data_IF_947091321113
#
_entry.id   IF_947091321113
#
_cell.length_a   1.000
_cell.length_b   1.000
_cell.length_c   1.000
_cell.angle_alpha   90.00
_cell.angle_beta   90.00
_cell.angle_gamma   90.00
#
_symmetry.space_group_name_H-M   'P 1'
#
loop_
_entity.id
_entity.type
_entity.pdbx_description
1 polymer ?
#
# COMPACT_ATOMS: atom_id res chain seq x y z
N UNK A 1 -9.99 -12.67 2.12
CA UNK A 1 -9.29 -13.16 2.03
C UNK A 1 -8.49 -14.04 0.55
N UNK A 2 -7.76 -14.20 0.12
CA UNK A 2 -7.74 -14.82 -1.62
C UNK A 2 -7.65 -15.87 -2.03
N UNK A 3 -8.21 -16.46 -2.86
CA UNK A 3 -8.51 -18.03 -3.06
C UNK A 3 -7.66 -18.64 -3.35
N UNK A 4 -6.59 -18.66 -2.34
CA UNK A 4 -5.43 -19.60 -3.01
C UNK A 4 -4.15 -18.82 -3.20
N UNK A 5 -2.94 -19.72 -3.19
CA UNK A 5 -1.65 -18.96 -3.51
C UNK A 5 -1.64 -18.52 -4.85
N UNK A 6 -0.59 -17.16 -5.24
CA UNK A 6 -1.30 -17.09 -6.38
C UNK A 6 0.10 -16.49 -7.05
N UNK A 7 0.67 -17.25 -8.03
CA UNK A 7 1.90 -16.41 -8.67
C UNK A 7 2.07 -15.35 -9.28
N UNK A 8 3.30 -15.09 -8.63
CA UNK A 8 3.61 -13.20 -9.00
C UNK A 8 4.93 -13.47 -9.90
N UNK A 9 5.76 -14.01 -9.65
CA UNK A 9 7.05 -14.84 -10.40
C UNK A 9 7.26 -16.03 -10.36
N UNK A 10 8.48 -16.34 -11.86
CA UNK A 10 8.76 -17.91 -11.86
C UNK A 10 9.10 -18.09 -10.66
N UNK A 11 8.82 -19.27 -9.83
CA UNK A 11 9.79 -19.54 -8.20
C UNK A 11 9.34 -18.80 -7.07
N UNK A 12 8.02 -17.64 -7.65
CA UNK A 12 7.83 -16.60 -6.40
C UNK A 12 5.97 -16.34 -6.09
N UNK A 13 5.38 -17.39 -5.15
CA UNK A 13 4.28 -17.24 -4.77
C UNK A 13 3.96 -16.80 -3.56
N UNK A 14 2.57 -16.00 -3.66
CA UNK A 14 2.64 -14.80 -2.19
C UNK A 14 1.07 -15.66 -1.93
N UNK A 15 0.99 -15.72 -0.58
CA UNK A 15 -0.39 -16.13 0.19
C UNK A 15 -0.89 -15.74 1.24
N UNK A 16 -1.71 -16.57 1.67
CA UNK A 16 -1.84 -16.18 3.26
C UNK A 16 -1.99 -17.89 4.09
N UNK A 17 -2.14 -17.63 5.18
CA UNK A 17 -1.81 -18.50 6.17
C UNK A 17 -2.09 -20.18 5.95
N UNK A 18 -3.51 -19.81 5.58
CA UNK A 18 -3.88 -21.48 5.63
C UNK A 18 -2.91 -21.81 3.96
N UNK A 19 -2.94 -21.09 2.91
CA UNK A 19 -2.31 -21.42 1.76
C UNK A 19 -0.77 -22.04 2.03
N UNK A 20 -0.46 -21.52 3.29
CA UNK A 20 1.03 -22.28 3.54
C UNK A 20 0.60 -23.45 4.55
N UNK A 21 -0.13 -23.53 4.88
CA UNK A 21 -0.62 -25.51 5.37
C UNK A 21 -0.79 -26.06 4.28
N UNK A 22 -1.53 -25.81 3.35
CA UNK A 22 -1.91 -26.44 2.18
C UNK A 22 -1.31 -27.77 1.50
N UNK A 23 -1.16 -28.59 1.79
CA UNK A 23 -0.14 -29.67 0.95
C UNK A 23 -0.25 -30.24 -0.19
N UNK A 24 -1.66 -29.86 -0.70
CA UNK A 24 -1.89 -30.04 -2.08
C UNK A 24 -1.03 -28.94 -2.62
N UNK A 25 -1.63 -27.49 -2.63
CA UNK A 25 -0.98 -26.65 -3.61
C UNK A 25 0.45 -26.23 -3.20
N UNK A 26 0.57 -26.39 -1.96
CA UNK A 26 2.52 -26.69 -2.17
C UNK A 26 2.84 -27.64 -2.58
N UNK A 27 2.14 -28.97 -3.18
CA UNK A 27 3.04 -30.42 -4.34
C UNK A 27 2.98 -29.75 -4.90
N UNK A 28 1.52 -28.83 -5.72
CA UNK A 28 1.32 -28.77 -7.62
C UNK A 28 1.99 -27.87 -7.93
N UNK A 29 2.33 -26.70 -6.99
CA UNK A 29 3.40 -25.58 -7.16
C UNK A 29 4.78 -25.64 -6.78
N UNK A 30 5.07 -26.60 -6.55
CA UNK A 30 6.54 -27.06 -6.13
C UNK A 30 7.56 -26.30 -5.38
N UNK A 31 6.86 -25.61 -4.33
CA UNK A 31 6.85 -24.92 -2.92
C UNK A 31 8.41 -25.57 -2.48
N UNK A 32 9.60 -24.80 -2.18
CA UNK A 32 10.11 -25.75 -1.90
C UNK A 32 11.12 -24.33 -0.65
N UNK A 33 10.76 -23.31 -0.45
CA UNK A 33 10.93 -22.32 0.23
C UNK A 33 9.56 -21.53 1.25
N UNK A 34 9.32 -21.33 2.23
CA UNK A 34 8.64 -21.09 2.58
C UNK A 34 9.07 -19.34 3.77
N UNK A 35 8.51 -18.31 3.20
CA UNK A 35 8.94 -16.87 4.10
C UNK A 35 8.03 -16.68 4.88
N UNK A 36 7.25 -17.03 6.02
CA UNK A 36 6.38 -16.62 6.82
C UNK A 36 6.71 -15.39 7.48
N UNK A 37 5.54 -14.51 7.63
CA UNK A 37 5.83 -12.85 8.05
C UNK A 37 4.95 -12.84 9.12
N UNK A 38 4.20 -12.85 9.99
CA UNK A 38 3.57 -12.78 11.31
C UNK A 38 3.96 -12.82 12.38
N UNK A 39 2.93 -12.18 13.28
CA UNK A 39 3.33 -12.36 15.08
C UNK A 39 3.94 -13.32 15.73
N UNK A 40 3.65 -14.75 15.25
CA UNK A 40 3.60 -16.14 15.51
C UNK A 40 4.50 -16.95 14.77
N UNK A 41 5.67 -16.81 13.59
CA UNK A 41 5.89 -17.05 12.59
C UNK A 41 6.60 -18.04 13.21
N UNK A 42 6.52 -19.36 12.76
CA UNK A 42 7.53 -20.79 12.59
C UNK A 42 7.31 -21.99 11.96
N UNK A 43 8.23 -22.41 11.84
CA UNK A 43 8.66 -23.56 10.68
C UNK A 43 7.21 -24.59 11.21
N UNK A 44 6.22 -24.78 10.25
CA UNK A 44 4.83 -25.92 10.14
C UNK A 44 5.25 -27.48 9.61
N UNK A 45 6.21 -26.96 8.48
CA UNK A 45 6.45 -28.44 7.86
C UNK A 45 8.16 -28.69 7.88
N UNK A 46 8.49 -29.66 8.16
CA UNK A 46 9.64 -30.51 8.42
C UNK A 46 10.48 -30.52 6.53
N UNK A 47 9.60 -30.76 5.76
CA UNK A 47 10.00 -31.02 4.19
C UNK A 47 10.43 -29.71 3.94
N UNK A 48 10.73 -28.50 4.44
CA UNK A 48 10.52 -27.10 3.78
C UNK A 48 11.42 -26.09 4.43
N UNK A 49 12.14 -25.53 3.88
CA UNK A 49 13.18 -24.80 4.47
C UNK A 49 12.07 -22.91 4.55
N UNK A 50 12.79 -22.85 5.93
CA UNK A 50 11.66 -21.08 6.23
C UNK A 50 12.71 -20.33 6.75
N UNK A 51 12.19 -19.50 6.21
CA UNK A 51 12.46 -17.96 7.22
C UNK A 51 11.52 -17.43 7.27
N UNK A 52 11.50 -17.43 8.84
CA UNK A 52 10.30 -16.71 9.66
C UNK A 52 10.61 -15.74 10.21
N UNK A 53 9.73 -14.73 10.28
CA UNK A 53 9.98 -13.24 10.78
C UNK A 53 8.71 -12.63 11.91
N UNK A 54 8.81 -12.56 12.77
CA UNK A 54 8.29 -11.85 13.76
C UNK A 54 7.75 -10.42 13.41
N UNK A 55 6.77 -10.20 12.58
CA UNK A 55 6.59 -8.93 12.86
C UNK A 55 4.65 -8.51 13.10
N UNK A 56 4.69 -7.23 13.12
CA UNK A 56 2.95 -6.89 13.23
C UNK A 56 2.67 -6.14 12.29
N UNK A 57 0.85 -6.37 11.57
CA UNK A 57 0.78 -5.37 10.48
C UNK A 57 0.12 -4.05 10.83
N UNK A 58 1.02 -3.38 11.76
CA UNK A 58 1.33 -1.98 12.33
C UNK A 58 1.54 -1.30 11.33
N UNK A 59 1.26 0.26 10.96
CA UNK A 59 2.25 1.09 10.39
C UNK A 59 3.35 1.54 11.03
N UNK A 60 4.07 1.04 12.42
CA UNK A 60 4.67 1.72 12.98
C UNK A 60 6.05 0.65 12.91
N UNK A 61 5.09 -0.58 12.47
CA UNK A 61 6.31 -2.11 12.56
C UNK A 61 7.53 -1.84 11.48
N UNK A 62 8.57 -1.83 11.63
CA UNK A 62 9.77 -1.49 10.47
C UNK A 62 10.33 -2.50 9.57
N UNK A 63 9.71 -2.89 8.41
CA UNK A 63 9.73 -4.03 7.97
C UNK A 63 11.19 -3.95 7.00
N UNK A 64 11.72 -2.58 6.78
CA UNK A 64 12.65 -2.60 5.81
C UNK A 64 14.08 -2.87 6.27
N UNK A 65 14.68 -3.32 7.47
CA UNK A 65 15.47 -3.83 8.37
C UNK A 65 15.48 -5.67 7.75
N UNK A 66 14.29 -6.35 7.74
CA UNK A 66 14.56 -7.26 7.17
C UNK A 66 14.60 -7.81 5.20
N UNK A 67 14.42 -6.66 4.50
CA UNK A 67 14.73 -6.48 3.07
C UNK A 67 15.45 -7.43 2.59
N UNK A 68 17.09 -7.27 3.03
CA UNK A 68 17.97 -7.58 2.79
C UNK A 68 18.01 -9.25 3.13
N UNK A 69 17.53 -9.42 4.21
CA UNK A 69 17.69 -10.79 4.42
C UNK A 69 16.34 -11.62 3.52
N UNK A 70 15.66 -11.43 3.79
CA UNK A 70 14.36 -11.75 2.79
C UNK A 70 14.77 -12.15 1.61
N UNK A 71 15.23 -10.72 0.81
CA UNK A 71 15.89 -10.90 -0.50
C UNK A 71 16.72 -12.22 -0.85
N UNK A 72 17.72 -12.03 -0.34
CA UNK A 72 18.90 -13.27 -0.04
C UNK A 72 17.99 -14.48 0.14
N UNK A 73 16.93 -14.52 0.64
CA UNK A 73 16.37 -15.64 1.22
C UNK A 73 15.71 -16.47 -0.41
N UNK A 74 14.65 -15.46 -0.64
CA UNK A 74 13.97 -15.40 -1.94
C UNK A 74 14.81 -15.32 -3.10
N UNK A 75 15.68 -14.70 -3.32
CA UNK A 75 17.03 -15.06 -4.53
C UNK A 75 17.59 -16.37 -4.62
N UNK A 76 17.80 -16.80 -3.39
CA UNK A 76 18.85 -18.47 -3.20
C UNK A 76 18.26 -19.25 -4.19
N UNK A 77 16.44 -19.00 -3.11
CA UNK A 77 15.68 -20.12 -3.44
C UNK A 77 15.42 -20.65 -4.97
N UNK A 78 15.20 -19.61 -5.88
CA UNK A 78 15.05 -19.23 -7.07
C UNK A 78 15.66 -19.28 -8.04
N UNK A 79 17.80 -18.84 -7.83
CA UNK A 79 18.32 -19.53 -8.58
C UNK A 79 18.63 -20.86 -8.44
N UNK A 80 18.54 -21.55 -7.25
CA UNK A 80 18.72 -22.91 -7.24
C UNK A 80 17.58 -23.48 -8.10
N UNK A 81 16.78 -22.95 -8.94
CA UNK A 81 15.64 -24.02 -9.45
C UNK A 81 14.35 -24.00 -8.26
N UNK A 82 14.25 -23.28 -7.09
CA UNK A 82 13.26 -24.02 -6.27
C UNK A 82 11.85 -23.10 -6.14
N UNK A 83 10.81 -23.17 -5.80
CA UNK A 83 10.12 -22.17 -5.80
C UNK A 83 9.95 -21.86 -4.01
N UNK A 84 9.27 -20.77 -4.05
CA UNK A 84 9.19 -19.69 -2.75
C UNK A 84 7.78 -18.88 -2.54
N UNK A 85 7.22 -19.81 -1.50
CA UNK A 85 5.68 -18.91 -0.75
C UNK A 85 6.14 -18.28 0.12
N UNK A 86 5.62 -16.71 -0.23
CA UNK A 86 5.97 -15.88 0.88
C UNK A 86 4.40 -15.40 1.25
N UNK A 87 3.85 -15.54 2.51
CA UNK A 87 2.77 -15.32 3.56
C UNK A 87 2.55 -14.58 4.62
N UNK A 88 1.88 -14.05 4.50
CA UNK A 88 1.44 -13.50 6.29
C UNK A 88 0.05 -14.25 6.81
N UNK A 89 -0.67 -13.34 7.62
CA UNK A 89 -1.83 -13.84 7.87
C UNK A 89 -2.96 -13.87 6.84
N UNK A 90 -3.30 -12.65 6.27
CA UNK A 90 -4.53 -12.25 5.27
C UNK A 90 -3.44 -12.34 3.86
N UNK A 91 -2.27 -12.37 3.90
CA UNK A 91 -1.82 -12.17 2.63
C UNK A 91 -2.15 -10.92 1.55
N UNK A 92 -2.17 -9.93 2.69
CA UNK A 92 -2.45 -8.84 2.11
C UNK A 92 -1.49 -7.37 2.57
N UNK A 93 -0.81 -7.48 3.20
CA UNK A 93 -0.46 -6.12 3.58
C UNK A 93 1.66 -6.54 4.08
N UNK A 94 1.79 -7.31 5.23
CA UNK A 94 3.21 -7.79 5.10
C UNK A 94 3.91 -8.59 4.43
N UNK A 95 3.43 -9.65 3.80
CA UNK A 95 4.03 -10.43 3.00
C UNK A 95 3.88 -10.02 1.21
N UNK A 96 3.04 -8.74 1.29
CA UNK A 96 2.97 -8.35 -0.37
C UNK A 96 3.95 -7.27 -0.21
N UNK A 97 4.30 -6.49 0.90
CA UNK A 97 5.75 -5.60 0.90
C UNK A 97 6.53 -6.06 0.91
N UNK A 98 7.60 -6.87 1.75
CA UNK A 98 8.40 -8.09 1.50
C UNK A 98 8.43 -8.16 -0.15
N UNK A 99 7.84 -8.82 -0.83
CA UNK A 99 7.39 -9.37 -2.30
C UNK A 99 7.44 -7.78 -3.13
N UNK A 100 7.08 -7.02 -3.13
CA UNK A 100 7.05 -5.91 -3.24
C UNK A 100 8.83 -5.21 -3.17
N UNK A 101 9.05 -5.22 -2.70
CA UNK A 101 10.64 -4.77 -2.21
C UNK A 101 11.48 -5.90 -3.04
N UNK A 102 11.32 -7.48 -3.21
CA UNK A 102 11.91 -8.25 -4.02
C UNK A 102 12.06 -7.66 -5.15
N UNK A 103 10.69 -7.62 -5.65
CA UNK A 103 10.53 -7.21 -7.18
C UNK A 103 11.00 -5.96 -7.49
N UNK A 104 11.02 -4.57 -6.96
CA UNK A 104 11.92 -3.28 -7.31
C UNK A 104 13.25 -3.69 -7.15
N UNK A 105 13.89 -4.68 -6.58
CA UNK A 105 15.25 -4.84 -6.47
C UNK A 105 15.57 -6.00 -7.57
N UNK A 106 15.09 -6.96 -7.94
CA UNK A 106 15.28 -7.31 -9.11
C UNK A 106 15.22 -6.64 -10.68
N UNK A 107 13.92 -5.69 -10.66
CA UNK A 107 13.85 -5.13 -12.15
C UNK A 107 14.56 -4.03 -12.07
N UNK A 108 14.18 -3.23 -11.01
CA UNK A 108 14.65 -1.54 -11.12
C UNK A 108 13.18 -0.87 -11.24
N UNK A 109 12.09 -1.61 -11.05
CA UNK A 109 10.86 -0.89 -10.85
C UNK A 109 10.64 -0.09 -10.10
N UNK A 110 9.55 0.93 -9.82
CA UNK A 110 9.17 1.72 -8.67
C UNK A 110 8.54 1.03 -7.75
N UNK A 111 8.19 1.74 -6.71
CA UNK A 111 7.33 0.33 -5.38
C UNK A 111 5.82 0.94 -6.07
N UNK A 112 5.51 1.92 -7.07
CA UNK A 112 3.94 1.67 -7.18
C UNK A 112 3.68 0.79 -8.39
N UNK A 113 4.98 0.15 -9.74
CA UNK A 113 4.29 -0.30 -10.37
C UNK A 113 4.86 -1.86 -9.64
N UNK A 114 5.95 -2.23 -9.45
CA UNK A 114 5.86 -3.03 -8.32
C UNK A 114 4.75 -3.63 -7.84
N UNK A 115 3.77 -2.87 -7.01
CA UNK A 115 2.69 -3.47 -6.29
C UNK A 115 1.67 -3.56 -6.96
N UNK A 116 1.99 -2.60 -8.26
CA UNK A 116 0.34 -3.21 -9.55
C UNK A 116 1.31 -4.28 -10.29
N UNK A 117 2.48 -4.76 -10.14
CA UNK A 117 2.59 -5.87 -10.48
C UNK A 117 2.04 -7.23 -9.56
N UNK A 118 2.10 -6.98 -8.17
CA UNK A 118 1.45 -7.88 -7.34
C UNK A 118 -0.07 -8.39 -6.99
N UNK A 119 -0.63 -6.78 -7.79
CA UNK A 119 -1.98 -6.86 -7.66
C UNK A 119 -2.46 -7.59 -8.83
N UNK A 120 -2.01 -7.15 -9.75
CA UNK A 120 -2.00 -8.03 -10.99
C UNK A 120 -1.89 -9.39 -10.76
N UNK A 121 -1.17 -9.88 -10.21
CA UNK A 121 -1.45 -11.50 -9.78
C UNK A 121 -1.97 -12.25 -8.36
N UNK A 122 -2.17 -10.81 -7.58
CA UNK A 122 -2.98 -11.36 -6.25
C UNK A 122 -3.99 -9.48 -6.23
N UNK A 123 -5.04 -9.35 -6.49
CA UNK A 123 -6.14 -8.86 -6.63
C UNK A 123 -6.29 -7.70 -5.25
N UNK A 124 -6.33 -8.58 -3.78
CA UNK A 124 -6.49 -8.16 -2.78
C UNK A 124 -5.01 -7.59 -2.49
N UNK A 125 -3.98 -7.23 -2.50
CA UNK A 125 -2.23 -6.99 -2.04
C UNK A 125 -3.02 -5.24 -2.16
N UNK A 126 -3.05 -5.44 -0.54
CA UNK A 126 -2.93 -3.57 -0.14
C UNK A 126 -2.29 -3.59 1.33
N UNK A 127 -1.09 -3.54 0.78
CA UNK A 127 0.00 -2.75 1.88
C UNK A 127 -0.57 -1.69 2.68
N UNK A 128 -0.70 -1.93 4.10
CA UNK A 128 -0.60 -0.57 5.01
C UNK A 128 0.03 0.86 4.74
N UNK A 129 -0.34 1.59 4.98
CA UNK A 129 0.14 3.03 4.35
C UNK A 129 1.21 2.82 5.59
N UNK A 130 1.73 2.59 6.56
CA UNK A 130 3.41 2.90 6.89
C UNK A 130 4.25 2.15 6.04
N UNK A 131 3.89 0.69 5.54
CA UNK A 131 4.87 -0.39 4.88
C UNK A 131 4.89 0.58 3.16
N UNK A 132 3.77 1.14 2.96
CA UNK A 132 3.74 2.39 1.28
C UNK A 132 5.20 2.89 1.73
N UNK A 133 4.99 4.15 2.76
CA UNK A 133 5.95 5.05 2.92
C UNK A 133 7.46 4.21 2.94
N UNK A 134 7.41 3.00 3.94
CA UNK A 134 8.59 2.47 4.03
C UNK A 134 9.38 2.06 2.31
N UNK A 135 8.65 1.21 1.48
CA UNK A 135 8.94 1.46 0.27
C UNK A 135 9.28 2.31 -0.62
N UNK A 136 8.42 3.33 -0.79
CA UNK A 136 8.66 4.96 -1.05
C UNK A 136 9.96 5.18 -0.65
N UNK A 137 10.39 5.18 0.68
CA UNK A 137 11.64 5.23 0.87
C UNK A 137 12.61 4.47 0.83
N UNK A 138 12.09 3.33 0.81
CA UNK A 138 13.45 2.46 -0.03
C UNK A 138 14.12 2.85 -1.52
N UNK A 139 12.81 3.09 -1.98
CA UNK A 139 13.28 3.51 -3.88
C UNK A 139 14.35 4.30 -3.17
N UNK A 140 14.21 5.73 -3.11
CA UNK A 140 14.87 6.49 -3.09
C UNK A 140 16.26 6.30 -2.50
N UNK A 141 16.30 5.82 -1.10
CA UNK A 141 17.46 5.73 -0.23
C UNK A 141 18.60 4.34 0.19
N UNK A 142 17.63 3.74 -0.21
CA UNK A 142 17.62 1.64 -0.11
C UNK A 142 18.14 1.17 -1.55
N UNK A 143 16.99 1.13 -2.55
CA UNK A 143 16.79 0.08 -3.47
C UNK A 143 18.21 0.11 -4.48
N UNK A 144 19.18 0.92 -4.97
CA UNK A 144 19.97 1.23 -5.61
C UNK A 144 21.35 0.02 -4.51
N UNK A 145 21.25 0.41 -3.23
CA UNK A 145 22.47 0.10 -2.77
C UNK A 145 22.09 -1.72 -2.10
N UNK A 146 20.58 -1.92 -2.08
CA UNK A 146 20.25 -3.32 -2.30
C UNK A 146 20.30 -4.28 -3.27
N UNK A 147 20.15 -3.68 -4.17
CA UNK A 147 20.60 -3.76 -6.02
C UNK A 147 21.59 -4.87 -6.00
N UNK A 148 23.17 -3.40 -5.67
CA UNK A 148 24.34 -3.66 -5.84
C UNK A 148 24.74 -4.87 -5.16
N UNK A 149 24.14 -4.71 -3.74
CA UNK A 149 24.52 -6.21 -2.36
C UNK A 149 23.82 -7.15 -3.08
N UNK A 150 22.96 -7.26 -3.76
CA UNK A 150 22.34 -8.54 -4.21
C UNK A 150 23.17 -9.12 -5.21
N UNK A 151 23.66 -8.51 -6.56
CA UNK A 151 24.60 -8.52 -7.26
C UNK A 151 26.04 -9.01 -6.89
N UNK A 152 26.65 -8.24 -5.73
CA UNK A 152 27.81 -8.48 -5.39
C UNK A 152 27.83 -10.38 -4.36
N UNK A 153 26.44 -10.57 -4.30
CA UNK A 153 26.21 -11.79 -3.47
C UNK A 153 26.04 -12.82 -4.33
N UNK A 154 25.28 -13.18 -5.16
CA UNK A 154 25.15 -13.89 -6.56
C UNK A 154 25.04 -13.78 -7.65
N UNK A 155 25.94 -12.74 -8.17
CA UNK A 155 26.24 -12.51 -9.53
C UNK A 155 25.69 -11.45 -10.17
N UNK A 156 25.13 -11.67 -11.78
CA UNK A 156 24.23 -10.99 -12.17
C UNK A 156 22.93 -11.52 -12.12
N UNK A 157 21.66 -10.55 -11.99
CA UNK A 157 20.67 -11.23 -11.48
C UNK A 157 20.23 -12.03 -12.99
N UNK A 158 20.11 -13.15 -13.10
CA UNK A 158 19.86 -14.11 -14.39
C UNK A 158 18.11 -13.59 -14.90
N UNK A 159 17.74 -13.40 -14.24
CA UNK A 159 15.92 -13.51 -14.43
C UNK A 159 15.55 -12.33 -14.64
N UNK A 160 16.27 -11.26 -14.60
CA UNK A 160 15.69 -9.67 -14.84
C UNK A 160 14.63 -9.25 -15.92
N UNK A 161 15.56 -9.66 -17.12
CA UNK A 161 14.27 -9.23 -18.46
C UNK A 161 13.05 -10.12 -18.31
N UNK A 162 13.20 -11.72 -17.89
CA UNK A 162 12.06 -12.00 -17.72
C UNK A 162 11.17 -11.95 -16.84
N UNK A 163 11.75 -11.32 -15.94
CA UNK A 163 10.86 -10.88 -14.44
C UNK A 163 10.52 -9.39 -15.18
N UNK A 164 10.99 -8.45 -15.60
CA UNK A 164 10.21 -7.79 -15.95
C UNK A 164 9.55 -7.26 -17.20
N UNK A 165 9.37 -8.39 -17.41
CA UNK A 165 8.55 -8.34 -18.94
C UNK A 165 6.98 -9.12 -17.95
N UNK A 166 6.96 -9.83 -17.47
CA UNK A 166 6.15 -10.77 -16.42
C UNK A 166 5.64 -9.55 -15.53
N UNK A 167 6.55 -8.84 -14.93
CA UNK A 167 6.09 -7.80 -14.09
C UNK A 167 4.83 -6.70 -15.05
N UNK A 168 5.49 -6.21 -16.12
CA UNK A 168 4.51 -5.33 -17.09
C UNK A 168 3.43 -5.70 -17.67
N UNK A 169 3.25 -7.57 -18.10
CA UNK A 169 2.17 -7.98 -18.37
C UNK A 169 1.10 -7.97 -16.62
N UNK A 170 1.60 -8.24 -15.77
CA UNK A 170 0.52 -7.96 -14.65
C UNK A 170 0.16 -6.80 -14.22
N UNK A 171 0.74 -5.78 -14.15
CA UNK A 171 0.64 -4.56 -14.59
C UNK A 171 -0.85 -4.10 -15.46
N UNK A 172 -0.23 -4.70 -16.73
CA UNK A 172 -1.35 -4.79 -17.69
C UNK A 172 -2.70 -5.30 -17.28
N UNK A 173 -2.61 -6.51 -16.75
CA UNK A 173 -3.68 -6.80 -16.42
C UNK A 173 -4.50 -5.99 -15.09
N UNK A 174 -3.78 -5.17 -13.81
CA UNK A 174 -4.25 -4.57 -13.21
C UNK A 174 -5.05 -3.54 -13.86
N UNK A 175 -4.08 -2.70 -14.67
CA UNK A 175 -5.04 -1.37 -15.16
C UNK A 175 -6.25 -1.86 -15.83
N UNK A 176 -6.19 -2.64 -16.64
CA UNK A 176 -7.35 -3.21 -17.43
C UNK A 176 -8.67 -3.59 -16.44
N UNK A 177 -8.68 -4.54 -14.95
CA UNK A 177 -9.04 -4.44 -14.12
C UNK A 177 -9.77 -3.28 -13.47
N UNK A 178 -9.09 -2.24 -13.20
CA UNK A 178 -9.14 -0.62 -12.65
C UNK A 178 -10.11 -0.35 -13.46
N UNK A 179 -9.53 -0.47 -15.30
CA UNK A 179 -10.70 0.36 -16.30
C UNK A 179 -12.17 -0.14 -16.05
N UNK A 180 -11.71 -1.86 -16.27
CA UNK A 180 -13.51 -2.04 -17.04
C UNK A 180 -14.14 -2.88 -15.34
N UNK A 181 -13.85 -2.62 -13.95
CA UNK A 181 -14.31 -3.20 -13.18
C UNK A 181 -14.01 -4.90 -13.05
N UNK A 182 -14.53 -5.94 -11.75
CA UNK A 182 -14.82 -7.40 -12.37
C UNK A 182 -16.30 -7.13 -13.40
N UNK A 183 -16.15 -7.65 -14.70
CA UNK A 183 -17.65 -7.53 -15.55
C UNK A 183 -17.50 -9.28 -14.62
N UNK A 184 -17.22 -9.88 -13.72
CA UNK A 184 -17.42 -11.18 -13.13
C UNK A 184 -17.94 -10.64 -11.92
N UNK A 185 -17.81 -10.06 -11.04
CA UNK A 185 -18.63 -9.73 -9.43
C UNK A 185 -19.76 -9.32 -9.81
N UNK A 186 -20.84 -10.68 -9.09
CA UNK A 186 -21.61 -9.87 -8.21
C UNK A 186 -22.25 -8.51 -7.41
N UNK A 187 -23.08 -7.57 -8.21
CA UNK A 187 -23.49 -6.57 -7.94
C UNK A 187 -23.48 -6.06 -6.79
N UNK A 188 -23.82 -6.96 -5.71
CA UNK A 188 -23.98 -6.80 -3.82
C UNK A 188 -22.75 -6.67 -3.61
N UNK A 189 -21.14 -6.46 -3.52
CA UNK A 189 -20.38 -6.61 -2.33
C UNK A 189 -19.86 -4.92 -2.70
N UNK A 190 -20.51 -4.33 -1.90
CA UNK A 190 -20.19 -2.49 -1.49
C UNK A 190 -19.08 -2.48 -0.97
N UNK A 191 -17.85 -2.38 -1.44
CA UNK A 191 -16.55 -1.94 -1.11
C UNK A 191 -15.65 -1.24 -2.53
N UNK A 192 -16.00 -0.10 -2.58
CA UNK A 192 -14.93 0.82 -3.67
C UNK A 192 -14.61 0.43 -5.35
N UNK A 193 -14.45 1.36 -6.18
CA UNK A 193 -14.84 2.79 -6.06
C UNK A 193 -15.41 2.91 -7.75
N UNK A 194 -16.19 4.18 -7.02
CA UNK A 194 -17.25 4.46 -8.40
C UNK A 194 -15.75 5.50 -9.01
N UNK A 195 -16.43 4.84 -10.70
CA UNK A 195 -15.16 5.84 -11.72
C UNK A 195 -16.08 7.05 -12.27
N UNK A 196 -15.19 8.20 -12.30
CA UNK A 196 -14.81 9.01 -12.52
C UNK A 196 -16.00 10.31 -12.80
N UNK A 197 -17.21 9.37 -13.89
CA UNK A 197 -18.23 9.95 -14.22
C UNK A 197 -19.23 9.81 -13.16
N UNK A 198 -18.93 9.38 -12.35
CA UNK A 198 -20.33 9.15 -11.26
C UNK A 198 -20.49 10.68 -10.75
N UNK A 199 -19.78 11.22 -10.66
CA UNK A 199 -20.16 13.22 -10.14
C UNK A 199 -20.15 13.82 -11.58
N UNK A 200 -21.49 13.93 -12.01
CA UNK A 200 -21.96 15.05 -12.69
C UNK A 200 -23.80 14.78 -13.03
N UNK A 201 -24.27 14.94 -12.49
CA UNK A 201 -25.83 15.72 -12.78
C UNK A 201 -27.02 15.23 -11.76
N UNK A 202 -27.82 15.97 -11.07
CA UNK A 202 -28.61 16.02 -9.74
C UNK A 202 -30.10 16.03 -10.65
N UNK A 203 -30.74 15.09 -10.22
CA UNK A 203 -32.42 15.83 -10.10
C UNK A 203 -32.96 14.86 -8.85
N UNK A 204 -33.34 15.73 -8.10
CA UNK A 204 -34.35 15.56 -7.35
C UNK A 204 -35.22 14.35 -7.09
N UNK A 205 -35.02 13.59 -5.45
CA UNK A 205 -36.72 13.00 -5.53
C UNK A 205 -36.41 12.31 -4.18
N UNK A 206 -37.01 12.68 -3.45
CA UNK A 206 -37.23 12.17 -1.77
C UNK A 206 -37.13 10.54 -1.69
N UNK A 207 -36.60 10.27 -0.64
CA UNK A 207 -37.46 8.73 0.00
C UNK A 207 -38.10 8.27 0.71
N UNK A 208 -39.06 7.34 0.53
CA UNK A 208 -40.31 6.87 1.04
C UNK A 208 -39.92 6.42 2.42
N UNK A 209 -40.78 6.35 3.25
CA UNK A 209 -41.09 5.65 4.71
C UNK A 209 -40.91 4.25 4.66
N UNK A 210 -39.46 3.40 5.01
CA UNK A 210 -40.16 2.00 5.38
C UNK A 210 -39.29 1.34 6.34
N UNK A 211 -38.85 2.39 7.88
CA UNK A 211 -38.10 1.78 8.83
C UNK A 211 -38.74 2.17 10.04
N UNK A 212 -39.84 1.59 10.54
CA UNK A 212 -40.43 1.50 12.21
C UNK A 212 -40.58 0.87 12.31
N UNK A 213 -40.19 -0.44 13.08
CA UNK A 213 -40.25 -1.65 14.24
C UNK A 213 -39.27 -2.06 14.43
N UNK A 214 -38.54 -1.57 15.66
CA UNK A 214 -37.85 -2.67 16.50
C UNK A 214 -36.97 -1.64 17.63
N UNK A 215 -37.25 -0.62 18.16
CA UNK A 215 -36.10 -0.63 19.74
C UNK A 215 -37.08 -0.93 20.55
N UNK A 216 -36.50 -1.85 21.22
CA UNK A 216 -36.70 -2.24 22.61
C UNK A 216 -35.76 -3.75 22.73
N UNK A 217 -34.29 -2.91 23.35
CA UNK A 217 -33.43 -3.68 24.17
C UNK A 217 -32.27 -3.43 24.26
N UNK A 218 -31.56 -2.38 24.87
CA UNK A 218 -30.22 -2.40 24.99
C UNK A 218 -29.75 -0.75 26.04
N UNK A 219 -30.39 -0.28 26.81
CA UNK A 219 -30.30 1.52 27.46
C UNK A 219 -29.24 0.69 29.07
N UNK A 220 -27.79 0.43 28.18
CA UNK A 220 -26.52 0.01 29.21
C UNK A 220 -25.05 0.31 28.89
N UNK A 221 -24.91 0.88 27.56
CA UNK A 221 -23.58 0.88 26.99
C UNK A 221 -23.78 2.92 26.09
N UNK A 222 -24.62 3.10 26.61
CA UNK A 222 -24.64 4.77 25.42
C UNK A 222 -23.56 5.67 26.08
N UNK A 223 -22.49 5.76 27.39
CA UNK A 223 -21.88 6.56 28.01
C UNK A 223 -20.29 6.38 27.37
N UNK A 224 -19.94 5.45 27.11
CA UNK A 224 -18.44 4.78 26.37
C UNK A 224 -18.34 5.39 24.87
N UNK A 225 -19.25 5.40 24.04
CA UNK A 225 -19.18 5.74 23.01
C UNK A 225 -19.11 6.97 22.32
N UNK A 226 -19.53 8.05 22.94
CA UNK A 226 -19.76 9.30 23.12
C UNK A 226 -18.38 10.12 22.96
N UNK A 227 -17.86 9.43 24.11
CA UNK A 227 -15.97 9.62 24.15
C UNK A 227 -15.16 9.44 23.24
N UNK A 228 -15.49 8.23 22.73
CA UNK A 228 -14.84 7.56 21.40
C UNK A 228 -14.89 8.47 19.98
N UNK A 229 -16.46 8.61 19.94
CA UNK A 229 -16.66 10.10 19.22
C UNK A 229 -16.00 11.12 18.83
N UNK A 230 -15.73 11.72 20.06
CA UNK A 230 -15.54 13.28 20.21
C UNK A 230 -13.91 13.18 20.11
N UNK A 231 -13.18 12.14 21.18
CA UNK A 231 -11.45 11.55 20.34
C UNK A 231 -11.21 11.27 18.85
N UNK A 232 -11.89 10.33 18.13
CA UNK A 232 -12.27 10.47 17.09
C UNK A 232 -12.21 12.04 16.04
N UNK A 233 -13.20 13.08 16.26
CA UNK A 233 -13.52 14.02 15.54
C UNK A 233 -12.45 15.06 15.82
N UNK A 234 -11.16 15.12 17.33
CA UNK A 234 -10.16 15.73 17.21
C UNK A 234 -9.19 15.15 17.15
N UNK A 235 -8.93 14.01 16.72
CA UNK A 235 -8.00 13.59 16.32
C UNK A 235 -8.01 14.09 14.79
N UNK A 236 -9.15 13.93 13.69
CA UNK A 236 -8.89 14.02 12.32
C UNK A 236 -9.07 15.80 12.22
N UNK A 237 -9.92 16.56 13.41
CA UNK A 237 -9.31 18.13 13.48
C UNK A 237 -7.97 18.13 13.24
N UNK A 238 -7.13 17.50 14.67
CA UNK A 238 -5.60 17.40 14.63
C UNK A 238 -4.97 17.16 13.38
N UNK A 239 -4.91 15.75 12.80
CA UNK A 239 -4.84 15.33 11.22
C UNK A 239 -4.93 16.48 9.92
N UNK A 240 -5.90 17.07 10.30
CA UNK A 240 -6.46 18.42 9.31
C UNK A 240 -5.96 19.70 9.36
N UNK A 241 -5.27 20.01 10.26
CA UNK A 241 -4.48 20.82 10.87
C UNK A 241 -3.20 20.95 10.66
N UNK A 242 -2.68 19.42 10.30
CA UNK A 242 -1.26 19.27 10.24
C UNK A 242 -1.35 19.01 9.07
N UNK A 243 -2.16 18.44 7.98
CA UNK A 243 -1.84 18.25 6.88
C UNK A 243 -1.82 19.82 5.93
N UNK A 244 -2.93 20.77 6.82
CA UNK A 244 -2.81 22.39 6.46
C UNK A 244 -1.18 23.13 6.35
N UNK A 245 -0.90 23.05 7.47
CA UNK A 245 0.67 23.35 7.60
C UNK A 245 1.15 22.85 6.52
N UNK A 246 1.23 21.41 6.54
CA UNK A 246 2.20 20.78 5.46
C UNK A 246 2.35 21.31 3.75
N UNK A 247 0.87 21.18 3.92
CA UNK A 247 0.46 22.59 2.34
C UNK A 247 1.03 23.59 2.24
N UNK A 248 0.67 24.44 2.92
CA UNK A 248 1.25 26.07 3.41
C UNK A 248 2.96 25.96 3.03
N UNK A 249 3.65 24.99 3.37
CA UNK A 249 4.82 24.27 3.66
C UNK A 249 5.51 24.77 2.29
N UNK A 250 4.92 23.55 1.60
CA UNK A 250 5.16 23.30 0.41
C UNK A 250 5.20 23.88 -0.88
N UNK A 251 3.82 24.99 -0.45
CA UNK A 251 3.62 26.06 -1.59
C UNK A 251 4.57 26.88 -1.48
N UNK A 252 4.84 27.41 -0.25
CA UNK A 252 5.73 28.35 0.24
C UNK A 252 7.31 28.01 -0.41
N UNK A 253 7.57 26.78 -0.07
CA UNK A 253 8.84 25.96 -0.41
C UNK A 253 8.94 26.22 -1.85
N UNK A 254 8.06 26.02 -3.25
CA UNK A 254 7.86 26.34 -4.28
C UNK A 254 8.18 27.82 -4.61
N UNK A 255 7.24 28.34 -3.99
CA UNK A 255 7.20 29.92 -4.33
C UNK A 255 9.04 30.72 -3.86
N UNK A 256 10.02 30.20 -2.79
CA UNK A 256 11.11 30.14 -2.90
C UNK A 256 11.92 29.70 -3.92
N UNK A 257 11.96 28.43 -4.51
CA UNK A 257 12.90 27.86 -5.69
C UNK A 257 12.31 28.53 -6.87
N UNK A 258 10.92 28.89 -7.21
CA UNK A 258 10.87 29.59 -8.31
C UNK A 258 11.79 31.22 -8.35
N UNK A 259 11.24 32.34 -7.37
CA UNK A 259 12.06 33.47 -7.05
C UNK A 259 13.24 32.81 -7.05
N UNK A 260 14.18 31.98 -6.66
CA UNK A 260 15.63 31.74 -7.02
C UNK A 260 15.73 31.86 -8.51
N UNK A 261 15.02 30.96 -9.02
CA UNK A 261 14.94 30.77 -10.41
C UNK A 261 14.94 31.99 -11.31
N UNK A 262 14.13 33.02 -10.92
CA UNK A 262 14.24 33.83 -11.42
C UNK A 262 15.33 35.29 -10.99
N UNK A 263 15.87 35.35 -10.07
CA UNK A 263 16.75 36.60 -9.39
C UNK A 263 18.13 35.78 -9.31
N UNK A 264 17.60 34.65 -9.43
CA UNK A 264 19.66 34.28 -8.70
C UNK A 264 19.80 34.35 -7.30
N UNK A 265 18.85 34.71 -6.36
CA UNK A 265 19.79 35.21 -5.03
C UNK A 265 18.45 35.08 -4.43
N UNK A 266 18.86 34.22 -3.01
CA UNK A 266 17.49 34.22 -1.68
C UNK A 266 16.63 35.52 -1.79
N UNK A 267 15.37 35.02 -1.21
CA UNK A 267 14.07 35.93 -1.18
C UNK A 267 14.86 36.24 0.29
N UNK A 268 14.76 37.92 0.83
CA UNK A 268 14.71 38.21 2.11
C UNK A 268 13.62 37.57 3.39
N UNK A 269 14.10 37.66 4.41
CA UNK A 269 13.48 36.66 5.74
C UNK A 269 12.05 37.55 5.57
N UNK A 270 11.86 38.97 5.29
CA UNK A 270 10.23 39.36 5.32
C UNK A 270 9.52 39.08 4.08
N UNK A 271 10.25 38.75 2.85
CA UNK A 271 9.99 37.96 1.66
C UNK A 271 9.33 37.03 2.00
N UNK A 272 9.80 36.03 2.41
CA UNK A 272 9.74 34.60 3.02
C UNK A 272 8.07 34.84 4.16
N UNK A 273 8.38 35.51 4.57
CA UNK A 273 6.94 35.31 5.79
C UNK A 273 5.81 36.25 5.01
N UNK A 274 5.70 37.19 3.93
CA UNK A 274 4.87 37.72 3.27
C UNK A 274 4.44 36.85 2.50
N UNK A 275 5.12 35.54 1.65
CA UNK A 275 4.75 34.57 0.95
C UNK A 275 4.13 33.47 1.79
N UNK A 276 4.59 32.78 2.85
CA UNK A 276 3.88 32.09 4.00
C UNK A 276 2.23 32.72 4.38
N UNK A 277 2.03 33.78 4.46
CA UNK A 277 0.77 34.49 5.17
C UNK A 277 -0.12 34.42 3.66
N UNK A 278 0.43 34.67 2.24
CA UNK A 278 -0.21 34.89 1.34
C UNK A 278 -0.70 33.25 0.98
N UNK A 279 0.18 32.48 1.23
CA UNK A 279 -0.18 30.75 1.32
C UNK A 279 -1.43 30.96 1.95
N UNK A 280 -1.29 30.92 3.24
CA UNK A 280 -2.12 30.99 4.39
C UNK A 280 -3.36 31.25 4.06
N UNK A 281 -3.50 32.77 3.24
CA UNK A 281 -4.58 33.50 3.31
C UNK A 281 -5.54 32.82 1.86
N UNK A 282 -4.71 31.90 1.57
CA UNK A 282 -5.15 31.54 -0.07
C UNK A 282 -5.87 30.26 0.43
N UNK A 283 -5.34 29.64 0.96
CA UNK A 283 -5.65 28.29 1.80
C UNK A 283 -6.64 28.72 2.57
N UNK A 284 -7.14 29.89 3.32
CA UNK A 284 -7.87 29.94 3.60
C UNK A 284 -9.38 30.37 2.85
N UNK A 285 -9.27 31.36 1.96
CA UNK A 285 -10.07 31.27 0.68
C UNK A 285 -10.81 29.79 0.26
N UNK A 286 -9.88 29.16 -0.10
CA UNK A 286 -10.20 27.77 -0.84
C UNK A 286 -11.11 27.35 -0.11
N UNK A 287 -10.68 26.92 1.23
CA UNK A 287 -11.93 26.61 2.45
C UNK A 287 -12.98 27.33 2.66
N UNK A 288 -12.99 28.43 2.99
CA UNK A 288 -14.43 29.35 2.63
C UNK A 288 -15.24 29.12 1.70
N UNK A 289 -14.53 28.69 0.55
CA UNK A 289 -15.32 28.60 -0.49
C UNK A 289 -15.97 27.27 -0.90
N UNK A 290 -15.23 26.21 -0.05
CA UNK A 290 -15.83 24.60 -0.22
C UNK A 290 -16.77 25.14 0.89
N UNK A 291 -17.43 25.59 1.91
CA UNK A 291 -18.01 25.06 3.25
C UNK A 291 -19.22 26.00 2.29
N UNK A 292 -19.36 26.88 2.00
CA UNK A 292 -20.06 27.66 0.81
C UNK A 292 -20.86 26.64 0.36
N UNK A 293 -20.20 26.03 0.24
CA UNK A 293 -20.81 24.97 -1.47
C UNK A 293 -21.27 24.00 -0.75
N UNK A 294 -20.83 23.34 0.51
CA UNK A 294 -21.54 22.36 1.44
C UNK A 294 -22.86 22.86 2.01
N UNK A 295 -23.02 24.37 2.53
CA UNK A 295 -24.49 24.21 3.33
C UNK A 295 -25.87 24.21 2.73
N UNK A 296 -26.50 23.55 3.29
CA UNK A 296 -27.77 23.79 2.64
C UNK A 296 -28.28 24.29 2.59
#
# INVERSE_FOLDING_TARGET
>A
MGNGMNKVLPGLYLGNFRDARDQNQLKENGITHILAIHDNAKPALPDRVYLCISASDTSNQELRQYFSQTNDFIHRARLNGGSVLVHCLAGVSRSVTITTAYIMTVTGLGWRDALNAVRGARRCANPNFGFQRQLLAFQHEGLDKEKQRLIEAFGAIPFRERDLEQCTDLISVHSQWVLKGDEAADPDIGLYPLPLNAYGQSTTAAPPEAAAKSAESTAATANDDSQVLDEMFETSAKNLQESREHSVRESTARDILQSISCTGTMPSRKSIQDMQKKNQLAQDTEIAAERSLVAP
#
